data_IF_068465057175
#
_entry.id   IF_068465057175
#
_cell.length_a   1.000
_cell.length_b   1.000
_cell.length_c   1.000
_cell.angle_alpha   90.00
_cell.angle_beta   90.00
_cell.angle_gamma   90.00
#
_symmetry.space_group_name_H-M   'P 1'
#
loop_
_entity.id
_entity.type
_entity.pdbx_description
1 polymer ?
#
# COMPACT_ATOMS: atom_id res chain seq x y z
N UNK A 1 29.29 -5.45 4.07
CA UNK A 1 28.29 -4.27 4.00
C UNK A 1 28.17 -3.85 2.80
N UNK A 2 28.17 -4.90 1.14
CA UNK A 2 27.09 -3.32 0.43
C UNK A 2 25.90 -4.38 0.11
N UNK A 3 25.06 -3.76 0.22
CA UNK A 3 23.49 -4.19 -0.86
C UNK A 3 23.63 -3.80 -2.31
N UNK A 4 23.92 -4.83 -3.13
CA UNK A 4 24.46 -4.65 -4.34
C UNK A 4 23.09 -3.36 -4.60
N UNK A 5 23.92 -2.71 -5.61
CA UNK A 5 23.24 -1.63 -6.75
C UNK A 5 22.63 -1.93 -7.76
N UNK A 6 23.20 -3.11 -7.85
CA UNK A 6 22.22 -3.79 -9.32
C UNK A 6 20.88 -4.07 -9.13
N UNK A 7 20.56 -4.74 -8.64
CA UNK A 7 19.07 -4.79 -7.93
C UNK A 7 18.27 -3.47 -7.49
N UNK A 8 18.71 -2.55 -7.25
CA UNK A 8 17.52 -1.58 -6.89
C UNK A 8 18.12 -0.76 -8.73
N UNK A 9 18.52 -0.75 -9.60
CA UNK A 9 19.12 -0.07 -10.73
C UNK A 9 18.01 -0.80 -11.67
N UNK A 10 18.10 -2.33 -11.63
CA UNK A 10 16.90 -3.62 -12.44
C UNK A 10 15.51 -2.83 -12.04
N UNK A 11 15.55 -2.67 -10.90
CA UNK A 11 14.14 -1.72 -10.14
C UNK A 11 13.49 -0.98 -10.48
N UNK A 12 14.97 -0.03 -10.68
CA UNK A 12 14.12 1.38 -11.30
C UNK A 12 13.83 1.43 -12.89
N UNK A 13 14.34 0.44 -13.53
CA UNK A 13 13.78 0.58 -15.12
C UNK A 13 12.21 -0.15 -15.12
N UNK A 14 12.07 -1.30 -14.19
CA UNK A 14 10.91 -1.63 -14.17
C UNK A 14 9.87 -0.76 -13.46
N UNK A 15 10.35 -0.12 -12.42
CA UNK A 15 9.06 1.02 -11.91
C UNK A 15 8.68 2.23 -13.29
N UNK A 16 10.02 2.18 -13.73
CA UNK A 16 8.94 3.60 -14.89
C UNK A 16 8.51 2.71 -16.27
N UNK A 17 8.74 1.72 -16.51
CA UNK A 17 7.97 1.22 -17.70
C UNK A 17 6.84 1.10 -17.85
N UNK A 18 5.50 1.71 -16.50
CA UNK A 18 4.42 1.19 -16.79
C UNK A 18 3.60 2.44 -16.81
N UNK A 19 3.75 3.19 -17.97
CA UNK A 19 3.14 4.55 -18.42
C UNK A 19 2.89 4.27 -20.02
N UNK A 20 1.93 3.38 -20.28
CA UNK A 20 1.83 3.65 -21.99
C UNK A 20 0.75 2.26 -22.08
N UNK A 21 -0.19 3.02 -21.75
CA UNK A 21 -1.63 2.31 -22.38
C UNK A 21 -1.62 3.41 -24.43
N UNK A 22 -2.00 2.38 -24.90
CA UNK A 22 -2.83 2.87 -25.61
C UNK A 22 -2.47 1.67 -26.95
N UNK A 23 -2.79 0.47 -27.11
CA UNK A 23 -3.36 -0.41 -28.78
C UNK A 23 -2.40 -0.96 -28.76
N UNK A 24 -2.64 -2.45 -28.53
CA UNK A 24 -1.96 -3.63 -29.17
C UNK A 24 -3.96 -4.66 -29.62
N UNK A 25 -4.26 -5.00 -30.76
CA UNK A 25 -5.53 -5.67 -31.37
C UNK A 25 -5.26 -7.03 -31.05
N UNK A 26 -6.62 -7.37 -30.97
CA UNK A 26 -6.98 -8.94 -30.82
C UNK A 26 -6.46 -9.90 -30.88
N UNK A 27 -5.85 -10.97 -30.80
CA UNK A 27 -5.24 -12.57 -31.04
C UNK A 27 -5.78 -13.56 -29.91
N UNK A 28 -5.59 -14.56 -30.42
CA UNK A 28 -7.31 -15.36 -30.12
C UNK A 28 -6.28 -16.20 -29.12
N UNK A 29 -7.09 -16.41 -27.79
CA UNK A 29 -7.23 -17.49 -26.43
C UNK A 29 -5.73 -17.85 -26.18
N UNK A 30 -4.66 -17.61 -25.47
CA UNK A 30 -3.85 -17.87 -24.44
C UNK A 30 -5.19 -18.14 -23.21
N UNK A 31 -4.84 -19.45 -22.64
CA UNK A 31 -5.47 -19.82 -21.32
C UNK A 31 -4.85 -19.24 -20.44
N UNK A 32 -5.87 -18.47 -19.73
CA UNK A 32 -5.05 -18.03 -18.26
C UNK A 32 -4.28 -18.82 -17.56
N UNK A 33 -3.25 -18.82 -17.66
CA UNK A 33 -1.91 -19.18 -16.45
C UNK A 33 -2.58 -19.15 -15.23
N UNK A 34 -3.17 -20.35 -14.94
CA UNK A 34 -3.70 -20.02 -13.23
C UNK A 34 -2.68 -20.08 -12.42
N UNK A 35 -2.96 -19.24 -12.21
CA UNK A 35 -1.09 -18.71 -11.03
C UNK A 35 -1.16 -19.85 -10.07
N UNK A 36 -0.95 -20.72 -10.08
CA UNK A 36 -0.36 -22.32 -8.57
C UNK A 36 -0.02 -21.33 -8.02
N UNK A 37 -0.90 -21.41 -7.06
CA UNK A 37 -0.71 -20.66 -5.44
C UNK A 37 0.44 -21.37 -4.91
N UNK A 38 1.07 -21.02 -4.31
CA UNK A 38 3.03 -21.39 -3.80
C UNK A 38 2.36 -22.27 -3.07
N UNK A 39 2.92 -23.06 -3.04
CA UNK A 39 3.11 -24.63 -1.84
C UNK A 39 3.54 -24.14 -0.94
N UNK A 40 2.70 -23.69 0.35
CA UNK A 40 3.27 -22.65 1.06
C UNK A 40 2.44 -21.25 1.42
N UNK A 41 1.43 -21.34 0.34
CA UNK A 41 0.40 -19.68 0.78
C UNK A 41 0.02 -19.25 1.77
N UNK A 42 0.04 -20.12 2.71
CA UNK A 42 -1.20 -19.06 3.76
C UNK A 42 0.10 -18.31 4.79
N UNK A 43 1.17 -18.76 5.27
CA UNK A 43 2.51 -18.19 5.76
C UNK A 43 2.97 -17.21 5.30
N UNK A 44 3.05 -17.56 3.81
CA UNK A 44 3.81 -16.39 3.12
C UNK A 44 3.10 -14.57 2.65
N UNK A 45 1.80 -15.06 2.30
CA UNK A 45 0.29 -14.32 2.41
C UNK A 45 0.33 -13.61 3.82
N UNK A 46 0.45 -14.54 4.72
CA UNK A 46 -0.04 -13.74 6.22
C UNK A 46 0.89 -12.89 6.37
N UNK A 47 2.28 -13.11 5.99
CA UNK A 47 3.51 -12.12 6.56
C UNK A 47 3.49 -11.14 5.96
N UNK A 48 3.37 -11.61 4.31
CA UNK A 48 3.44 -9.55 3.78
C UNK A 48 2.41 -8.49 3.76
N UNK A 49 0.71 -9.56 4.13
CA UNK A 49 -0.21 -9.19 4.38
C UNK A 49 -0.10 -8.13 5.87
N UNK A 50 1.05 -8.72 7.15
CA UNK A 50 0.91 -7.90 8.12
C UNK A 50 1.81 -6.83 7.75
N UNK A 51 2.79 -6.98 6.78
CA UNK A 51 3.95 -6.14 6.55
C UNK A 51 3.17 -4.96 5.82
N UNK A 52 2.24 -5.05 5.34
CA UNK A 52 1.73 -4.17 4.31
C UNK A 52 0.65 -3.37 5.30
N UNK A 53 0.06 -3.78 6.01
CA UNK A 53 -1.03 -3.38 7.52
C UNK A 53 -0.21 -1.89 7.57
N UNK A 54 1.03 -2.31 8.42
CA UNK A 54 2.16 -1.96 8.89
C UNK A 54 2.27 -0.37 8.18
N UNK A 55 3.14 -1.02 7.09
CA UNK A 55 3.39 0.02 6.31
C UNK A 55 2.24 1.18 5.96
N UNK A 56 0.73 1.03 5.72
CA UNK A 56 -0.18 1.39 5.31
C UNK A 56 -1.03 2.37 6.44
N UNK A 57 -0.53 2.01 8.16
CA UNK A 57 -1.59 2.28 9.09
C UNK A 57 0.04 3.27 9.77
N UNK A 58 0.91 2.61 10.10
CA UNK A 58 1.84 3.33 10.99
C UNK A 58 3.15 3.50 10.11
N UNK A 59 3.32 3.21 8.92
CA UNK A 59 4.39 3.78 7.63
C UNK A 59 4.42 5.16 7.41
N UNK A 60 5.14 5.79 8.04
CA UNK A 60 5.48 7.02 7.66
C UNK A 60 5.95 7.17 5.99
N UNK A 61 4.91 7.07 4.86
CA UNK A 61 4.97 6.89 3.12
C UNK A 61 4.63 8.73 3.65
N UNK A 62 5.26 8.51 1.86
CA UNK A 62 5.64 9.72 0.95
C UNK A 62 4.61 9.81 -0.27
N UNK A 63 3.90 8.37 -0.56
CA UNK A 63 3.00 8.33 -1.53
C UNK A 63 2.32 6.84 -1.52
N UNK A 64 1.03 6.56 -1.46
CA UNK A 64 0.32 5.18 -1.15
C UNK A 64 0.38 4.75 -2.18
N UNK A 65 1.01 5.06 -3.54
CA UNK A 65 0.55 4.41 -4.71
C UNK A 65 1.96 4.79 -5.81
N UNK A 66 2.31 6.31 -5.81
CA UNK A 66 3.13 6.73 -7.21
C UNK A 66 4.03 6.52 -6.91
N UNK A 67 4.93 5.48 -7.71
CA UNK A 67 6.31 5.64 -7.75
C UNK A 67 7.55 6.77 -7.46
N UNK A 68 6.62 8.11 -8.33
CA UNK A 68 7.47 9.00 -8.59
C UNK A 68 6.80 10.29 -8.40
N UNK A 69 7.34 11.49 -8.02
CA UNK A 69 6.97 12.58 -8.28
C UNK A 69 6.39 12.89 -9.32
N UNK A 70 5.29 14.14 -9.30
CA UNK A 70 4.56 14.93 -10.56
C UNK A 70 5.99 15.36 -11.28
N UNK A 71 7.29 15.69 -11.00
CA UNK A 71 8.28 16.34 -11.39
C UNK A 71 9.15 14.92 -11.87
N UNK A 72 8.88 13.41 -12.20
CA UNK A 72 9.24 12.66 -12.51
C UNK A 72 10.94 11.93 -11.49
N UNK A 73 10.63 12.67 -10.39
CA UNK A 73 11.87 11.71 -9.25
C UNK A 73 11.26 10.93 -8.34
N UNK A 74 11.94 9.46 -8.29
CA UNK A 74 11.37 8.49 -7.78
C UNK A 74 11.31 8.85 -6.10
N UNK A 75 9.98 8.25 -5.67
CA UNK A 75 9.27 8.28 -4.24
C UNK A 75 10.15 7.13 -3.69
N UNK A 76 11.10 7.44 -2.33
CA UNK A 76 11.77 6.40 -1.62
C UNK A 76 10.96 5.34 -1.12
N UNK A 77 9.65 6.39 -0.71
CA UNK A 77 9.06 5.73 1.10
C UNK A 77 7.27 5.35 0.77
N UNK A 78 7.57 4.61 -0.46
CA UNK A 78 6.25 3.75 -0.81
C UNK A 78 5.91 2.83 -0.44
N UNK A 79 4.87 2.49 -0.05
CA UNK A 79 4.44 0.87 0.76
C UNK A 79 5.13 -0.45 -0.54
N UNK A 80 5.15 -0.13 -1.40
CA UNK A 80 5.58 -1.53 -2.39
C UNK A 80 7.55 -1.17 -2.30
N UNK A 81 7.83 0.04 -2.08
CA UNK A 81 9.52 -0.52 -1.70
C UNK A 81 9.94 -0.45 -0.88
N UNK A 82 9.00 0.03 0.44
CA UNK A 82 9.25 -0.34 1.96
C UNK A 82 9.38 -1.97 1.92
N UNK A 83 8.03 -2.56 1.61
CA UNK A 83 8.22 -4.06 1.46
C UNK A 83 9.27 -4.57 0.94
N UNK A 84 9.23 -4.04 -0.16
CA UNK A 84 10.28 -4.60 -1.01
C UNK A 84 11.91 -4.48 -0.70
N UNK A 85 12.20 -3.60 -0.13
CA UNK A 85 13.34 -3.52 1.21
C UNK A 85 13.60 -4.48 1.85
N UNK A 86 12.00 -4.47 2.34
CA UNK A 86 12.12 -5.48 4.34
C UNK A 86 12.30 -6.92 3.56
N UNK A 87 11.38 -7.30 1.99
CA UNK A 87 12.36 -8.53 1.67
C UNK A 87 13.44 -8.92 1.27
N UNK A 88 14.18 -7.78 0.23
CA UNK A 88 15.54 -8.13 0.38
C UNK A 88 16.45 -8.29 1.47
N UNK A 89 16.17 -7.11 2.85
CA UNK A 89 17.14 -7.29 3.87
C UNK A 89 17.61 -8.97 4.24
N UNK A 90 19.42 -9.00 4.13
CA UNK A 90 19.60 -10.35 4.33
C UNK A 90 19.22 -10.82 5.97
N UNK A 91 19.10 -12.37 5.27
CA UNK A 91 18.58 -13.27 6.74
C UNK A 91 16.98 -12.88 6.67
N UNK A 92 16.51 -12.78 6.45
CA UNK A 92 14.82 -12.67 6.71
C UNK A 92 14.06 -14.01 6.50
N UNK A 93 13.53 -14.23 7.82
CA UNK A 93 13.07 -15.78 7.96
C UNK A 93 12.14 -15.69 6.82
N UNK A 94 11.23 -14.87 6.00
CA UNK A 94 10.42 -15.21 4.51
C UNK A 94 11.23 -16.01 3.74
N UNK A 95 12.46 -15.09 3.37
CA UNK A 95 13.31 -15.67 2.55
C UNK A 95 13.58 -16.76 1.73
N UNK A 96 13.66 -17.88 2.86
CA UNK A 96 14.48 -18.76 2.63
C UNK A 96 13.31 -20.02 2.09
N UNK A 97 11.73 -19.76 2.08
CA UNK A 97 10.65 -20.50 1.85
C UNK A 97 9.68 -20.38 0.85
N UNK A 98 9.57 -18.88 1.34
CA UNK A 98 8.34 -17.99 0.75
C UNK A 98 8.82 -17.58 -0.84
N UNK A 99 9.75 -17.45 -1.31
CA UNK A 99 10.50 -16.71 -2.35
C UNK A 99 10.28 -17.84 -3.57
N UNK A 100 9.80 -16.70 -4.89
CA UNK A 100 9.92 -17.53 -6.00
C UNK A 100 11.12 -18.21 -6.02
N UNK A 101 11.10 -19.35 -6.70
CA UNK A 101 12.66 -19.84 -7.39
C UNK A 101 13.44 -18.94 -8.21
N UNK A 102 14.91 -18.75 -7.76
CA UNK A 102 15.28 -17.99 -8.87
C UNK A 102 15.63 -16.69 -8.13
N UNK A 103 14.59 -16.26 -7.42
CA UNK A 103 14.96 -14.53 -6.71
C UNK A 103 16.67 -14.72 -5.62
N UNK A 104 16.79 -13.66 -5.73
CA UNK A 104 16.75 -12.18 -6.88
C UNK A 104 17.66 -12.51 -7.73
N UNK A 105 17.95 -13.90 -8.21
CA UNK A 105 18.71 -13.36 -9.73
C UNK A 105 17.97 -13.40 -10.75
N UNK A 106 16.66 -13.92 -11.15
CA UNK A 106 16.00 -14.14 -12.20
C UNK A 106 14.81 -13.18 -12.26
N UNK A 107 14.61 -11.94 -13.14
CA UNK A 107 14.09 -11.26 -13.96
C UNK A 107 12.39 -11.53 -13.60
N UNK A 108 12.38 -12.75 -13.91
CA UNK A 108 10.79 -13.58 -14.33
C UNK A 108 10.27 -13.62 -12.84
N UNK A 109 11.51 -14.10 -11.57
CA UNK A 109 11.27 -14.34 -10.56
C UNK A 109 10.62 -13.21 -9.89
N UNK A 110 11.32 -12.23 -10.00
CA UNK A 110 11.33 -10.85 -9.30
C UNK A 110 10.01 -9.97 -9.94
N UNK A 111 9.84 -10.45 -11.25
CA UNK A 111 8.72 -9.92 -11.76
C UNK A 111 7.03 -10.57 -11.04
N UNK A 112 7.49 -11.47 -10.56
CA UNK A 112 6.01 -12.57 -9.75
C UNK A 112 6.08 -12.32 -8.62
N UNK A 113 6.85 -11.73 -8.13
CA UNK A 113 6.82 -11.34 -6.41
C UNK A 113 6.24 -9.95 -6.37
N UNK A 114 6.80 -9.08 -7.58
CA UNK A 114 5.99 -7.70 -7.47
C UNK A 114 4.50 -7.78 -7.55
N UNK A 115 4.40 -8.41 -8.71
CA UNK A 115 2.45 -8.70 -9.06
C UNK A 115 1.71 -9.38 -7.90
N UNK A 116 2.30 -10.28 -6.83
CA UNK A 116 1.82 -10.64 -5.70
C UNK A 116 1.76 -9.29 -5.41
N UNK A 117 2.90 -9.07 -4.71
CA UNK A 117 2.84 -7.87 -3.46
C UNK A 117 1.83 -6.83 -3.90
N UNK A 118 1.98 -6.10 -5.24
CA UNK A 118 0.90 -5.30 -5.63
C UNK A 118 -0.65 -5.90 -5.15
N UNK A 119 -1.09 -7.17 -6.50
CA UNK A 119 -2.48 -7.46 -6.10
C UNK A 119 -2.90 -7.32 -4.28
N UNK A 120 -1.76 -7.84 -3.57
CA UNK A 120 -1.83 -7.98 -1.93
C UNK A 120 -1.77 -6.11 -1.48
N UNK A 121 -1.24 -5.61 -1.85
CA UNK A 121 -1.18 -4.36 -1.19
C UNK A 121 -2.49 -3.43 -2.21
N UNK A 122 -2.90 -3.49 -3.01
CA UNK A 122 -4.31 -3.16 -3.99
C UNK A 122 -5.12 -3.45 -2.80
N UNK A 123 -5.66 -4.84 -2.48
CA UNK A 123 -6.20 -5.56 -1.43
C UNK A 123 -6.38 -4.46 -0.12
N UNK A 124 -5.33 -4.46 0.69
CA UNK A 124 -5.25 -4.16 2.03
C UNK A 124 -5.60 -2.18 1.89
N UNK A 125 -4.96 -1.81 0.59
CA UNK A 125 -5.12 -0.42 0.52
C UNK A 125 -6.95 -0.42 0.42
N UNK A 126 -7.60 -1.36 -0.47
CA UNK A 126 -9.19 -1.45 -0.67
C UNK A 126 -9.63 -1.57 0.68
N UNK A 127 -9.47 -2.39 1.89
CA UNK A 127 -9.51 -2.81 2.60
C UNK A 127 -9.08 -1.36 3.86
N UNK A 128 -8.72 -0.64 3.91
CA UNK A 128 -8.38 0.80 4.78
C UNK A 128 -9.11 1.42 4.57
N UNK A 129 -9.51 1.47 3.41
CA UNK A 129 -10.08 2.47 2.74
C UNK A 129 -11.96 2.22 3.03
N UNK A 130 -12.18 0.82 3.31
CA UNK A 130 -13.42 0.47 3.79
C UNK A 130 -13.61 0.89 5.02
N UNK A 131 -12.28 0.57 5.83
CA UNK A 131 -12.18 1.22 7.43
C UNK A 131 -12.36 2.63 7.76
N UNK A 132 -11.32 3.63 6.86
CA UNK A 132 -11.31 4.31 6.98
C UNK A 132 -13.00 5.34 6.98
N UNK A 133 -13.90 4.91 5.90
CA UNK A 133 -15.25 5.54 5.64
C UNK A 133 -16.30 4.84 6.15
N UNK A 134 -16.01 4.40 6.90
CA UNK A 134 -16.82 3.60 8.67
C UNK A 134 -17.75 4.58 8.74
N UNK A 135 -19.39 4.29 8.55
CA UNK A 135 -20.11 5.58 8.75
C UNK A 135 -20.40 6.90 8.37
N UNK A 136 -19.65 6.84 7.21
CA UNK A 136 -19.45 7.87 6.51
C UNK A 136 -19.77 7.97 4.96
N UNK A 137 -19.62 6.72 4.28
CA UNK A 137 -20.25 6.31 2.88
C UNK A 137 -20.43 4.51 2.86
N UNK A 138 -22.00 5.01 2.43
CA UNK A 138 -22.72 3.32 2.40
C UNK A 138 -21.39 2.62 1.28
N UNK A 139 -20.76 1.53 1.51
CA UNK A 139 -19.82 0.49 1.43
C UNK A 139 -20.18 -0.63 1.54
N UNK A 140 -19.76 -1.46 0.45
CA UNK A 140 -19.93 -3.29 0.61
C UNK A 140 -21.79 -3.68 1.09
N UNK A 141 -22.71 -2.67 0.71
CA UNK A 141 -24.09 -3.07 1.46
C UNK A 141 -24.12 -2.70 3.02
N UNK A 142 -23.22 -2.34 3.72
CA UNK A 142 -22.96 -1.53 5.10
C UNK A 142 -23.60 -0.50 5.45
N UNK A 143 -25.04 -0.31 5.49
CA UNK A 143 -25.84 0.86 5.91
C UNK A 143 -25.16 1.95 6.93
N UNK A 144 -25.26 2.93 6.90
CA UNK A 144 -24.87 3.86 8.03
C UNK A 144 -26.01 3.60 9.10
N UNK A 145 -24.93 3.40 10.05
CA UNK A 145 -26.07 2.64 11.63
C UNK A 145 -26.14 3.51 12.45
N UNK A 146 -24.50 4.07 13.07
CA UNK A 146 -23.84 4.41 13.81
C UNK A 146 -23.54 5.97 13.74
N UNK A 147 -22.81 6.52 14.54
CA UNK A 147 -21.90 8.23 14.54
C UNK A 147 -20.50 7.58 13.79
N UNK A 148 -20.26 8.59 12.77
CA UNK A 148 -18.89 9.36 12.24
C UNK A 148 -18.01 8.67 13.90
N UNK A 149 -17.07 7.58 13.38
CA UNK A 149 -16.20 7.75 14.87
C UNK A 149 -15.65 8.92 15.05
N UNK A 150 -15.01 9.31 16.07
CA UNK A 150 -14.34 10.09 16.47
C UNK A 150 -12.65 9.66 15.97
N UNK A 151 -11.53 10.12 16.54
CA UNK A 151 -10.07 10.23 15.76
C UNK A 151 -9.97 8.62 16.67
N UNK A 152 -10.04 8.70 17.99
CA UNK A 152 -9.23 7.53 18.83
C UNK A 152 -10.11 6.35 18.69
N UNK A 153 -11.53 6.39 18.38
CA UNK A 153 -12.61 5.06 17.66
C UNK A 153 -11.93 4.47 16.25
N UNK A 154 -11.90 5.42 15.83
CA UNK A 154 -11.36 5.33 14.05
C UNK A 154 -9.69 3.98 14.14
N UNK A 155 -9.13 5.13 15.04
CA UNK A 155 -7.81 4.53 15.19
C UNK A 155 -7.76 2.74 15.58
N UNK A 156 -8.74 2.64 16.70
CA UNK A 156 -8.96 1.08 17.02
C UNK A 156 -9.67 0.56 16.26
N UNK A 157 -10.55 1.02 15.57
CA UNK A 157 -10.95 0.33 14.14
C UNK A 157 -10.27 -0.11 13.21
N UNK A 158 -8.94 0.61 13.36
CA UNK A 158 -7.99 1.05 11.83
C UNK A 158 -7.25 -0.64 12.62
N UNK A 159 -6.88 -0.62 13.69
CA UNK A 159 -6.17 -1.65 14.27
C UNK A 159 -6.91 -2.80 14.12
N UNK A 160 -8.28 -2.77 14.83
CA UNK A 160 -8.48 -4.03 14.85
C UNK A 160 -8.84 -4.65 13.28
N UNK A 161 -8.92 -3.55 12.76
CA UNK A 161 -9.69 -4.58 11.34
C UNK A 161 -8.26 -4.74 10.35
N UNK A 162 -7.43 -4.25 10.18
CA UNK A 162 -6.27 -4.33 9.79
C UNK A 162 -5.49 -5.63 10.17
N UNK A 163 -5.35 -6.06 11.52
CA UNK A 163 -4.49 -6.73 11.91
C UNK A 163 -5.23 -8.07 12.68
N UNK A 164 -6.46 -7.86 12.92
CA UNK A 164 -7.51 -9.20 13.01
C UNK A 164 -7.26 -10.41 12.48
N UNK A 165 -7.11 -10.26 10.95
CA UNK A 165 -6.70 -11.01 9.94
C UNK A 165 -5.40 -11.79 10.42
N UNK A 166 -4.73 -11.64 10.53
CA UNK A 166 -2.92 -11.71 10.61
C UNK A 166 -2.65 -11.80 12.21
N UNK A 167 -3.39 -11.69 13.31
CA UNK A 167 -2.86 -11.87 14.61
C UNK A 167 -3.73 -12.24 15.61
N UNK A 168 -3.47 -13.14 16.16
CA UNK A 168 -4.64 -13.76 16.79
C UNK A 168 -4.82 -12.96 18.56
N UNK A 169 -3.61 -12.51 18.77
CA UNK A 169 -2.82 -12.35 19.80
C UNK A 169 -3.14 -10.64 19.39
N UNK A 170 -4.05 -10.02 19.86
CA UNK A 170 -3.86 -8.41 19.43
C UNK A 170 -2.69 -7.87 19.70
N UNK A 171 -2.36 -6.65 19.20
CA UNK A 171 -1.61 -5.71 19.81
C UNK A 171 -2.14 -5.32 21.46
N UNK A 172 -0.95 -5.69 22.35
CA UNK A 172 -1.20 -5.36 23.94
C UNK A 172 -1.93 -3.98 24.08
N UNK A 173 -3.04 -3.99 24.20
CA UNK A 173 -3.95 -2.58 23.76
C UNK A 173 -3.06 -0.67 24.07
N UNK A 174 -1.73 -0.51 24.31
CA UNK A 174 -1.23 0.29 24.04
C UNK A 174 -1.50 1.37 22.74
N UNK A 175 -1.90 2.23 22.73
CA UNK A 175 -2.01 3.26 21.75
C UNK A 175 -0.65 3.69 21.71
N UNK A 176 0.54 3.44 21.96
CA UNK A 176 1.78 3.92 21.82
C UNK A 176 1.94 3.88 20.39
N UNK A 177 1.56 2.11 19.60
CA UNK A 177 2.10 2.58 18.40
C UNK A 177 2.14 3.70 17.17
N UNK A 178 0.68 4.27 17.70
CA UNK A 178 0.08 5.25 16.85
C UNK A 178 0.60 6.64 17.34
N UNK A 179 1.39 7.54 17.20
CA UNK A 179 2.53 8.29 17.17
C UNK A 179 1.36 9.87 16.65
N UNK A 180 1.41 11.04 17.30
CA UNK A 180 1.32 11.92 16.73
C UNK A 180 1.28 12.24 15.19
N UNK A 181 1.80 11.96 14.65
CA UNK A 181 1.96 11.92 12.87
C UNK A 181 1.02 10.92 12.61
N UNK A 182 1.40 9.59 12.76
CA UNK A 182 0.32 8.51 12.34
C UNK A 182 -1.00 8.68 12.69
N UNK A 183 -1.55 9.57 13.97
CA UNK A 183 -2.86 10.47 14.09
C UNK A 183 -2.97 11.41 12.90
N UNK A 184 -2.66 12.01 12.62
CA UNK A 184 -2.95 13.37 11.88
C UNK A 184 -2.56 12.34 10.23
N UNK A 185 -1.83 11.51 10.27
CA UNK A 185 -2.08 10.65 9.22
C UNK A 185 -3.45 9.79 8.47
N UNK A 186 -3.97 9.16 9.55
CA UNK A 186 -5.18 8.43 9.71
C UNK A 186 -6.63 9.51 9.65
N UNK A 187 -6.36 10.75 10.15
CA UNK A 187 -7.42 11.70 10.34
C UNK A 187 -7.09 12.41 8.59
N UNK A 188 -6.17 12.38 8.32
CA UNK A 188 -6.15 13.25 6.52
C UNK A 188 -6.30 12.20 5.68
N UNK A 189 -5.80 11.23 5.88
CA UNK A 189 -6.77 9.96 4.75
C UNK A 189 -8.41 9.99 4.74
N UNK A 190 -8.44 9.82 5.92
CA UNK A 190 -10.58 9.61 6.29
C UNK A 190 -11.22 10.89 5.47
N UNK A 191 -10.61 12.34 6.02
CA UNK A 191 -10.99 13.44 5.18
C UNK A 191 -10.79 13.42 3.47
N UNK A 192 -9.33 12.91 3.25
CA UNK A 192 -9.27 13.12 1.96
C UNK A 192 -10.19 12.47 1.32
N UNK A 193 -10.06 10.95 1.18
CA UNK A 193 -11.09 10.33 0.60
C UNK A 193 -12.42 10.41 0.73
N UNK A 194 -12.95 11.25 2.00
CA UNK A 194 -14.45 11.04 2.16
C UNK A 194 -14.69 12.70 1.14
N UNK A 195 -13.96 13.32 1.43
CA UNK A 195 -13.98 14.83 0.34
C UNK A 195 -13.44 14.49 -1.28
N UNK A 196 -13.27 13.28 -1.80
CA UNK A 196 -12.85 12.64 -2.70
C UNK A 196 -14.24 12.20 -3.31
N UNK A 197 -14.86 11.33 -2.20
CA UNK A 197 -16.21 10.82 -2.62
C UNK A 197 -17.35 12.05 -2.70
N UNK A 198 -17.44 13.08 -1.76
CA UNK A 198 -18.82 13.68 -1.74
C UNK A 198 -18.63 14.99 -2.68
N UNK A 199 -16.85 15.09 -3.60
CA UNK A 199 -16.91 16.55 -4.39
C UNK A 199 -15.64 15.52 -5.29
N UNK A 200 -16.45 15.02 -6.42
CA UNK A 200 -16.04 14.09 -7.54
C UNK A 200 -15.95 15.52 -8.52
N UNK A 201 -14.20 15.23 -8.80
CA UNK A 201 -14.31 15.74 -10.00
C UNK A 201 -14.18 14.70 -11.54
N UNK A 202 -15.86 15.00 -12.25
CA UNK A 202 -15.44 14.34 -13.00
C UNK A 202 -14.95 14.71 -14.33
N UNK A 203 -14.20 15.69 -14.30
CA UNK A 203 -12.86 15.96 -15.64
C UNK A 203 -11.76 15.18 -15.20
N UNK A 204 -11.91 14.71 -14.23
CA UNK A 204 -10.37 14.02 -13.59
C UNK A 204 -10.39 12.31 -13.53
N UNK A 205 -9.53 11.45 -14.39
CA UNK A 205 -9.16 10.51 -14.41
C UNK A 205 -9.18 9.64 -13.40
N UNK A 206 -8.38 10.71 -12.45
CA UNK A 206 -7.48 9.85 -10.92
C UNK A 206 -8.18 9.42 -10.16
N UNK A 207 -7.59 8.49 -9.38
CA UNK A 207 -8.43 7.51 -8.35
C UNK A 207 -8.23 8.47 -7.45
N UNK A 208 -8.62 7.82 -6.34
CA UNK A 208 -8.75 8.80 -4.60
C UNK A 208 -7.11 8.25 -4.00
N UNK A 209 -6.75 7.26 -4.43
CA UNK A 209 -4.89 7.17 -3.82
C UNK A 209 -4.55 8.11 -4.37
N UNK A 210 -4.44 8.43 -6.23
CA UNK A 210 -3.92 8.97 -6.48
C UNK A 210 -4.39 11.05 -6.30
N UNK A 211 -5.07 11.41 -5.68
CA UNK A 211 -5.18 12.59 -5.06
C UNK A 211 -5.01 12.45 -3.29
N UNK A 212 -4.73 11.49 -3.20
CA UNK A 212 -3.92 12.03 -1.82
C UNK A 212 -2.53 11.91 -2.11
N UNK A 213 -2.13 11.40 -2.87
CA UNK A 213 -0.69 10.98 -3.15
C UNK A 213 -0.38 12.98 -3.81
N UNK A 214 -1.02 13.33 -4.45
CA UNK A 214 -0.93 14.31 -5.27
C UNK A 214 -0.80 15.66 -3.76
N UNK A 215 -1.48 15.40 -3.26
CA UNK A 215 -1.88 16.30 -1.59
C UNK A 215 -0.69 16.00 -0.84
N UNK A 216 -0.04 14.82 -0.51
CA UNK A 216 1.25 14.47 0.21
C UNK A 216 2.60 15.21 -0.13
N UNK A 217 2.21 15.28 -1.65
CA UNK A 217 3.35 15.51 -2.29
C UNK A 217 3.04 17.43 -2.26
N UNK A 218 2.20 17.59 -2.21
CA UNK A 218 1.87 19.44 -2.35
C UNK A 218 1.89 19.77 -0.14
N UNK A 219 1.78 18.81 0.42
CA UNK A 219 1.78 19.00 1.90
C UNK A 219 3.85 19.06 2.11
N UNK A 220 4.18 18.59 1.59
CA UNK A 220 5.89 18.14 1.35
C UNK A 220 6.63 19.56 1.00
N UNK A 221 6.09 19.56 -0.53
CA UNK A 221 6.40 21.11 -0.59
C UNK A 221 6.42 22.63 -0.10
N UNK A 222 5.27 22.53 1.25
CA UNK A 222 5.39 23.56 1.50
C UNK A 222 6.35 23.90 2.90
N UNK A 223 6.54 25.30 3.26
CA UNK A 223 7.46 25.27 3.86
C UNK A 223 7.75 24.48 5.76
N UNK A 224 8.60 24.70 6.18
CA UNK A 224 8.90 23.83 7.16
C UNK A 224 8.08 24.28 8.46
N UNK A 225 7.64 25.73 8.82
CA UNK A 225 6.43 26.02 9.12
C UNK A 225 5.07 25.65 9.10
N UNK A 226 4.88 25.31 7.68
CA UNK A 226 3.47 24.60 7.05
C UNK A 226 3.10 23.36 7.67
N UNK A 227 4.47 22.50 7.83
CA UNK A 227 4.68 21.09 8.29
C UNK A 227 4.80 20.59 9.48
N UNK A 228 5.24 21.68 10.42
CA UNK A 228 4.92 21.33 12.13
C UNK A 228 4.12 22.13 12.74
N UNK A 229 3.74 23.53 11.99
CA UNK A 229 2.37 24.10 12.77
C UNK A 229 1.16 23.77 13.10
#
# INVERSE_FOLDING_TARGET
>A
MHACPESVQGLHALRTGVHGQHACPAGPHAKPAVLTPFVGVRHAGIFCQTKICEVLTTGNVDSYLTASTVEGQPVLRTPLVLLQTYIDAPDHPFAQDNLPRGYPDSTTAQLSLLTILQTLLKHEQGHLRSVLLTNIVELNRRCIRDHVPNLANLIIKVDHMMYSSTHPQGPNGNNMAYNGTTKICIAFLQLSIAEFIFHPNRSSPLTSWEVIDRRLQHVKTKSCAFQYA
#
